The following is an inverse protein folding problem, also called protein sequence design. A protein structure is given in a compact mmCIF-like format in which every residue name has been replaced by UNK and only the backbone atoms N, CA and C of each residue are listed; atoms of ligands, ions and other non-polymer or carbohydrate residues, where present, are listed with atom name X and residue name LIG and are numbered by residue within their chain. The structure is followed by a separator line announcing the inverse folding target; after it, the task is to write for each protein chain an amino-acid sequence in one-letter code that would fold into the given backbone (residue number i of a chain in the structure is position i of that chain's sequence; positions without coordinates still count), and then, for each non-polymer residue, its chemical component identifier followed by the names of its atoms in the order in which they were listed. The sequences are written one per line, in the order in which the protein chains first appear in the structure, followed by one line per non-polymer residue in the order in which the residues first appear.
data_IF_079631025121
#
_entry.id   IF_079631025121
#
_cell.length_a   1.000
_cell.length_b   1.000
_cell.length_c   1.000
_cell.angle_alpha   90.00
_cell.angle_beta   90.00
_cell.angle_gamma   90.00
#
_symmetry.space_group_name_H-M   'P 1'
#
loop_
_entity.id
_entity.type
_entity.pdbx_description
1 polymer ?
#
# COMPACT_ATOMS: atom_id res chain seq x y z
N UNK A 1 8.63 -9.01 26.68
CA UNK A 1 8.67 -10.13 26.09
C UNK A 1 7.72 -9.30 24.54
N UNK A 2 7.89 -9.90 23.36
CA UNK A 2 7.18 -9.69 22.21
C UNK A 2 6.24 -10.37 22.24
N UNK A 3 4.93 -9.47 22.36
CA UNK A 3 3.56 -10.22 22.53
C UNK A 3 3.24 -11.20 20.81
N UNK A 4 2.98 -12.22 21.42
CA UNK A 4 2.55 -12.80 20.01
C UNK A 4 1.47 -12.34 19.05
N UNK A 5 1.86 -11.71 18.09
CA UNK A 5 0.45 -11.26 17.07
C UNK A 5 -0.33 -11.66 16.71
N UNK A 6 -1.80 -10.85 17.04
CA UNK A 6 -3.06 -11.71 16.99
C UNK A 6 -3.48 -12.21 15.55
N UNK A 7 -4.02 -13.37 15.84
CA UNK A 7 -3.99 -14.25 14.81
C UNK A 7 -4.85 -13.63 13.43
N UNK A 8 -5.65 -12.18 13.58
CA UNK A 8 -6.08 -11.66 12.44
C UNK A 8 -4.86 -10.91 12.02
N UNK A 9 -4.01 -10.71 12.21
CA UNK A 9 -2.75 -9.12 12.04
C UNK A 9 -2.05 -10.67 11.45
N UNK A 10 -1.29 -11.81 11.69
CA UNK A 10 -0.88 -13.08 10.92
C UNK A 10 -1.89 -13.16 9.60
N UNK A 11 -3.01 -13.09 10.16
CA UNK A 11 -3.62 -13.60 8.50
C UNK A 11 -4.09 -12.51 7.25
N UNK A 12 -3.81 -11.23 8.31
CA UNK A 12 -3.14 -9.99 7.08
C UNK A 12 -2.58 -10.23 6.41
N UNK A 13 -1.22 -10.34 7.45
CA UNK A 13 0.29 -10.59 6.87
C UNK A 13 0.72 -11.71 5.80
N UNK A 14 -0.09 -12.68 5.99
CA UNK A 14 -0.42 -14.09 5.13
C UNK A 14 -0.81 -13.76 3.78
N UNK A 15 -2.23 -13.02 3.83
CA UNK A 15 -2.87 -12.60 2.70
C UNK A 15 -2.56 -11.31 1.88
N UNK A 16 -1.51 -10.78 2.60
CA UNK A 16 -0.70 -9.59 1.45
C UNK A 16 0.42 -9.94 1.33
N UNK A 17 1.37 -11.19 2.16
CA UNK A 17 2.60 -11.48 1.19
C UNK A 17 2.14 -12.39 0.34
N UNK A 18 1.18 -13.13 0.22
CA UNK A 18 0.36 -14.23 -0.97
C UNK A 18 -0.02 -13.41 -2.51
N UNK A 19 -1.15 -12.36 -1.52
CA UNK A 19 -1.28 -11.29 -2.68
C UNK A 19 -0.07 -10.34 -3.40
N UNK A 20 0.59 -10.39 -3.05
CA UNK A 20 2.38 -9.69 -3.13
C UNK A 20 3.23 -10.54 -4.54
N UNK A 21 3.23 -11.82 -3.86
CA UNK A 21 3.83 -12.95 -4.83
C UNK A 21 3.15 -13.22 -6.13
N UNK A 22 1.95 -13.55 -5.84
CA UNK A 22 1.10 -13.86 -6.66
C UNK A 22 1.00 -12.71 -8.00
N UNK A 23 0.94 -11.21 -7.11
CA UNK A 23 0.74 -10.00 -8.69
C UNK A 23 2.06 -10.15 -9.35
N UNK A 24 3.54 -10.12 -8.88
CA UNK A 24 4.54 -10.19 -9.27
C UNK A 24 4.86 -11.83 -9.85
N UNK A 25 4.54 -12.80 -9.39
CA UNK A 25 4.92 -14.24 -10.22
C UNK A 25 3.63 -13.85 -11.60
N UNK A 26 2.77 -13.45 -11.54
CA UNK A 26 2.07 -13.29 -12.73
C UNK A 26 2.78 -13.33 -14.40
N UNK A 27 3.81 -13.15 -14.31
CA UNK A 27 4.25 -13.18 -15.99
C UNK A 27 4.83 -14.14 -16.08
N UNK A 28 5.20 -15.60 -14.82
CA UNK A 28 5.34 -16.45 -15.28
C UNK A 28 4.62 -17.81 -15.54
N UNK A 29 3.18 -17.51 -14.75
CA UNK A 29 2.46 -18.20 -14.86
C UNK A 29 0.76 -18.17 -15.50
N UNK A 30 0.80 -16.84 -15.72
CA UNK A 30 -0.18 -15.84 -17.09
C UNK A 30 0.50 -15.77 -18.35
N UNK A 31 0.37 -16.61 -19.34
CA UNK A 31 0.62 -16.28 -21.01
C UNK A 31 0.03 -15.12 -21.61
N UNK A 32 -1.62 -14.52 -20.82
CA UNK A 32 -2.29 -13.70 -21.73
C UNK A 32 -2.01 -12.18 -21.04
N UNK A 33 -1.06 -11.23 -21.57
CA UNK A 33 -1.02 -10.18 -21.71
C UNK A 33 -2.29 -9.63 -20.68
N UNK A 34 -3.53 -9.89 -21.69
CA UNK A 34 -4.78 -9.17 -21.38
C UNK A 34 -5.16 -9.82 -19.86
N UNK A 35 -5.26 -10.79 -19.79
CA UNK A 35 -5.28 -11.83 -18.02
C UNK A 35 -4.87 -10.76 -16.75
N UNK A 36 -3.13 -10.65 -16.90
CA UNK A 36 -2.49 -10.27 -16.05
C UNK A 36 -2.95 -8.69 -16.19
N UNK A 37 -3.19 -7.44 -16.95
CA UNK A 37 -3.82 -6.43 -16.35
C UNK A 37 -5.29 -6.44 -15.61
N UNK A 38 -6.44 -7.45 -16.20
CA UNK A 38 -7.48 -7.82 -15.20
C UNK A 38 -7.00 -7.96 -13.79
N UNK A 39 -6.29 -9.15 -13.93
CA UNK A 39 -5.79 -9.85 -12.78
C UNK A 39 -5.05 -8.74 -11.46
N UNK A 40 -3.68 -8.01 -12.01
CA UNK A 40 -3.48 -6.48 -11.45
C UNK A 40 -4.82 -5.56 -10.62
N UNK A 41 -5.60 -5.55 -11.99
CA UNK A 41 -6.41 -4.42 -11.08
C UNK A 41 -7.53 -4.77 -10.50
N UNK A 42 -7.96 -6.21 -10.40
CA UNK A 42 -8.42 -7.02 -9.48
C UNK A 42 -8.06 -7.33 -8.03
N UNK A 43 -6.56 -7.14 -8.30
CA UNK A 43 -5.83 -7.50 -6.83
C UNK A 43 -5.81 -5.85 -6.57
N UNK A 44 -5.33 -4.43 -7.15
CA UNK A 44 -5.45 -3.26 -6.59
C UNK A 44 -6.83 -2.95 -5.93
N UNK A 45 -7.95 -3.22 -7.02
CA UNK A 45 -9.24 -3.11 -5.89
C UNK A 45 -9.42 -3.81 -4.60
N UNK A 46 -9.22 -5.06 -4.68
CA UNK A 46 -8.96 -5.82 -3.33
C UNK A 46 -8.45 -4.78 -2.01
N UNK A 47 -7.12 -4.68 -2.60
CA UNK A 47 -6.48 -3.70 -1.55
C UNK A 47 -6.67 -2.32 -1.38
N UNK A 48 -7.06 -1.68 -2.17
CA UNK A 48 -7.89 -0.53 -2.04
C UNK A 48 -9.32 -0.90 -0.88
N UNK A 49 -9.94 -1.90 -1.31
CA UNK A 49 -11.31 -1.62 -0.50
C UNK A 49 -10.82 -2.63 1.14
N UNK A 50 -9.76 -3.38 0.81
CA UNK A 50 -9.42 -3.97 2.29
C UNK A 50 -8.50 -2.87 3.32
N UNK A 51 -8.37 -1.60 2.71
CA UNK A 51 -7.83 -0.09 3.32
C UNK A 51 -8.97 0.75 3.84
N UNK A 52 -9.94 0.75 3.38
CA UNK A 52 -10.55 1.63 3.10
C UNK A 52 -11.59 2.08 4.87
N UNK A 53 -11.39 0.46 5.29
CA UNK A 53 -12.01 0.72 7.25
C UNK A 53 -11.01 1.59 8.00
N UNK A 54 -9.91 1.04 7.44
CA UNK A 54 -8.45 1.86 8.40
C UNK A 54 -8.59 3.43 8.14
N UNK A 55 -8.83 3.85 6.72
CA UNK A 55 -8.57 4.95 6.40
C UNK A 55 -9.17 5.92 6.87
N UNK A 56 -10.67 5.20 7.34
CA UNK A 56 -11.51 5.93 7.78
C UNK A 56 -11.84 5.93 9.38
N UNK A 57 -10.79 5.52 10.09
CA UNK A 57 -10.66 5.11 11.21
C UNK A 57 -9.64 6.21 11.66
N UNK A 58 -8.31 6.14 10.72
CA UNK A 58 -7.19 7.21 10.66
C UNK A 58 -8.17 9.06 10.73
N UNK A 59 -8.71 8.77 9.78
CA UNK A 59 -9.61 10.11 9.48
C UNK A 59 -10.72 10.51 10.73
N UNK A 60 -11.00 9.41 11.23
CA UNK A 60 -11.50 9.68 12.69
C UNK A 60 -10.86 10.25 14.08
N UNK A 61 -9.62 9.25 13.76
CA UNK A 61 -8.98 9.73 15.17
C UNK A 61 -8.02 11.10 14.81
N UNK A 62 -7.86 11.16 13.59
CA UNK A 62 -7.30 12.62 13.58
C UNK A 62 -8.27 13.88 13.42
N UNK A 63 -9.58 13.29 13.37
CA UNK A 63 -10.70 14.20 13.70
C UNK A 63 -10.85 14.82 15.17
N UNK A 64 -10.64 13.23 15.63
CA UNK A 64 -10.90 13.29 17.10
C UNK A 64 -9.98 14.31 17.71
N UNK A 65 -8.77 14.06 17.73
CA UNK A 65 -7.45 14.86 18.04
C UNK A 65 -7.49 16.18 17.74
N UNK A 66 -8.22 16.70 16.20
CA UNK A 66 -8.20 18.03 16.05
C UNK A 66 -9.35 18.95 17.23
N UNK A 67 -10.30 18.27 17.62
CA UNK A 67 -10.95 18.77 18.26
C UNK A 67 -10.87 18.51 20.28
N UNK A 68 -9.71 18.02 20.46
CA UNK A 68 -9.43 17.32 22.15
C UNK A 68 -8.10 19.04 21.45
N UNK A 69 -7.42 19.43 20.82
CA UNK A 69 -6.67 20.37 20.70
C UNK A 69 -7.15 21.66 20.62
N UNK A 70 -8.68 21.54 20.07
CA UNK A 70 -9.48 22.88 20.40
C UNK A 70 -9.48 23.53 18.48
N UNK A 71 -8.71 23.07 17.44
CA UNK A 71 -8.94 23.59 16.26
C UNK A 71 -10.28 23.33 15.65
N UNK A 72 -10.41 23.69 15.15
CA UNK A 72 -11.92 24.01 13.91
C UNK A 72 -11.53 22.88 12.93
N UNK A 73 -12.86 22.44 12.86
CA UNK A 73 -12.63 21.46 12.00
C UNK A 73 -12.23 21.46 10.44
N UNK A 74 -11.43 20.20 9.88
CA UNK A 74 -10.64 20.47 8.60
C UNK A 74 -11.33 21.36 7.83
N UNK A 75 -12.96 20.80 7.21
CA UNK A 75 -13.47 21.73 6.94
C UNK A 75 -13.18 23.22 6.72
N UNK A 76 -14.21 23.74 7.89
CA UNK A 76 -13.89 25.20 8.01
C UNK A 76 -12.42 25.71 7.84
N UNK A 77 -11.32 24.98 8.66
CA UNK A 77 -9.80 25.66 8.56
C UNK A 77 -9.97 26.25 6.94
N UNK A 78 -10.10 24.90 6.27
CA UNK A 78 -10.18 25.19 4.15
C UNK A 78 -10.56 26.01 3.96
N UNK A 79 -11.72 26.26 4.34
CA UNK A 79 -12.91 27.15 3.96
C UNK A 79 -12.42 28.65 4.10
N UNK A 80 -11.74 28.92 5.46
CA UNK A 80 -11.33 29.97 5.90
C UNK A 80 -9.75 30.18 5.58
N UNK A 81 -9.51 29.58 4.83
CA UNK A 81 -7.78 29.91 4.03
C UNK A 81 -8.34 30.33 2.86
N UNK A 82 -7.64 31.90 2.68
CA UNK A 82 -7.49 32.12 1.27
C UNK A 82 -7.46 31.60 0.09
N UNK A 83 -8.06 31.75 -1.01
CA UNK A 83 -8.03 31.14 -2.39
C UNK A 83 -6.48 30.60 -2.98
N UNK A 84 -5.73 31.55 -2.95
CA UNK A 84 -4.58 31.14 -2.69
C UNK A 84 -3.67 29.85 -2.26
N UNK A 85 -4.22 30.30 -0.89
CA UNK A 85 -3.71 28.82 0.19
C UNK A 85 -4.20 28.31 -0.10
N UNK A 86 -5.61 27.86 -0.37
CA UNK A 86 -6.28 26.59 -0.62
C UNK A 86 -5.39 25.89 -1.89
N UNK A 87 -5.68 26.70 -3.19
CA UNK A 87 -4.81 26.28 -4.57
C UNK A 87 -3.44 25.29 -3.91
N UNK A 88 -3.21 26.15 -3.05
CA UNK A 88 -1.84 25.55 -2.86
C UNK A 88 -2.04 24.47 -2.33
N UNK A 89 -2.46 24.13 -1.30
CA UNK A 89 -2.60 22.84 -0.18
C UNK A 89 -3.74 21.96 -1.37
N UNK A 90 -4.40 22.05 -2.18
CA UNK A 90 -4.60 21.20 -2.91
C UNK A 90 -3.38 20.55 -4.11
N UNK A 91 -2.96 21.98 -4.83
CA UNK A 91 -1.99 21.18 -5.55
C UNK A 91 -0.99 20.42 -4.96
N UNK A 92 -0.40 20.87 -3.91
CA UNK A 92 0.54 19.67 -2.92
C UNK A 92 0.10 18.17 -2.74
N UNK A 93 -1.52 18.51 -2.58
CA UNK A 93 -1.89 16.91 -2.45
C UNK A 93 -1.97 16.17 -3.27
N UNK A 94 -2.51 16.96 -4.59
CA UNK A 94 -2.58 16.40 -5.88
C UNK A 94 -1.02 15.72 -6.54
N UNK A 95 -0.02 17.04 -6.03
CA UNK A 95 1.41 16.13 -6.87
C UNK A 95 1.64 15.24 -5.93
N UNK A 96 1.20 15.24 -4.17
CA UNK A 96 2.22 14.15 -3.21
C UNK A 96 1.38 12.67 -4.18
N UNK A 97 -0.13 12.48 -4.38
CA UNK A 97 -0.54 11.86 -4.96
C UNK A 97 -0.09 10.99 -6.46
N UNK A 98 0.39 11.88 -7.10
CA UNK A 98 0.62 11.68 -8.59
C UNK A 98 2.08 11.08 -8.47
N UNK A 99 2.73 12.07 -7.43
CA UNK A 99 4.37 11.37 -7.64
C UNK A 99 4.71 10.34 -7.17
N UNK A 100 3.57 9.81 -5.98
CA UNK A 100 3.31 8.55 -5.25
C UNK A 100 3.24 7.25 -6.30
N UNK A 101 2.28 7.68 -7.41
CA UNK A 101 1.91 6.96 -8.00
C UNK A 101 2.60 6.85 -9.51
N UNK A 102 3.39 7.86 -9.56
CA UNK A 102 4.28 7.39 -10.89
C UNK A 102 5.81 6.99 -10.07
N UNK A 103 6.01 6.76 -8.74
CA UNK A 103 6.80 5.94 -8.11
C UNK A 103 6.96 4.80 -7.96
N UNK A 104 5.56 4.35 -7.21
CA UNK A 104 4.98 3.07 -7.60
C UNK A 104 4.76 2.16 -9.45
N UNK A 105 4.51 3.21 -10.30
CA UNK A 105 4.70 2.34 -11.83
C UNK A 105 5.88 2.54 -11.79
N UNK A 106 6.83 3.85 -11.78
CA UNK A 106 8.34 3.33 -12.10
C UNK A 106 9.06 2.09 -11.47
N UNK A 107 8.86 1.78 -10.10
CA UNK A 107 9.82 0.30 -9.58
C UNK A 107 8.91 -0.48 -10.33
N UNK A 108 7.53 -0.51 -10.15
CA UNK A 108 7.16 -1.78 -10.91
C UNK A 108 7.47 -2.18 -12.57
N UNK A 109 8.16 -0.91 -13.37
CA UNK A 109 8.59 -1.47 -15.06
C UNK A 109 9.87 -1.55 -14.47
N UNK A 110 10.93 -0.84 -13.53
CA UNK A 110 11.92 -1.64 -13.24
C UNK A 110 12.11 -2.96 -12.69
N UNK A 111 11.45 -3.77 -11.48
CA UNK A 111 11.26 -5.14 -10.95
C UNK A 111 10.59 -6.10 -12.57
N UNK A 112 10.28 -5.33 -13.54
CA UNK A 112 9.85 -6.50 -14.49
C UNK A 112 10.87 -6.67 -15.47
N UNK A 113 11.41 -5.34 -15.75
CA UNK A 113 12.39 -5.22 -16.38
C UNK A 113 13.75 -6.30 -16.39
N UNK A 114 14.01 -6.21 -15.07
CA UNK A 114 15.00 -6.86 -14.30
C UNK A 114 14.38 -8.47 -14.34
N UNK A 115 13.43 -8.62 -14.37
CA UNK A 115 13.02 -10.37 -14.19
C UNK A 115 13.13 -10.84 -16.04
N UNK A 116 12.67 -9.78 -16.78
CA UNK A 116 12.83 -10.00 -18.22
C UNK A 116 14.19 -10.54 -18.28
N UNK A 117 15.25 -9.28 -18.20
CA UNK A 117 16.71 -9.61 -18.09
C UNK A 117 17.17 -10.80 -18.09
N UNK A 118 16.36 -11.06 -16.48
CA UNK A 118 17.31 -12.14 -16.19
C UNK A 118 16.78 -13.54 -16.92
N UNK A 119 15.00 -13.50 -17.57
CA UNK A 119 14.70 -14.49 -18.01
C UNK A 119 15.41 -14.80 -19.59
N UNK A 120 15.71 -13.22 -20.38
CA UNK A 120 16.88 -14.03 -21.55
C UNK A 120 18.42 -13.99 -21.29
N UNK A 121 18.28 -14.13 -19.88
CA UNK A 121 19.74 -14.97 -19.61
C UNK A 121 19.16 -16.52 -19.32
N UNK A 122 18.61 -16.97 -19.20
CA UNK A 122 18.02 -18.63 -19.11
C UNK A 122 17.49 -18.70 -17.61
N UNK A 123 17.70 -17.73 -16.74
CA UNK A 123 16.97 -17.94 -15.42
C UNK A 123 15.65 -18.68 -15.69
N UNK A 124 15.53 -19.74 -15.37
CA UNK A 124 14.15 -20.36 -15.05
C UNK A 124 13.30 -19.65 -14.05
N UNK A 125 12.01 -19.08 -13.98
CA UNK A 125 10.66 -18.43 -12.78
C UNK A 125 11.84 -17.23 -12.37
N UNK A 126 12.33 -16.51 -12.90
CA UNK A 126 13.29 -15.39 -12.82
C UNK A 126 12.07 -14.26 -12.19
N UNK A 127 10.88 -14.47 -12.49
CA UNK A 127 9.78 -13.29 -11.87
C UNK A 127 9.19 -13.75 -10.10
N UNK A 128 9.06 -15.16 -10.33
CA UNK A 128 8.34 -16.16 -9.25
C UNK A 128 9.47 -15.93 -8.46
N UNK A 129 10.67 -15.82 -8.57
CA UNK A 129 12.02 -15.51 -7.57
C UNK A 129 11.85 -14.53 -6.81
N UNK A 130 11.99 -13.45 -7.74
CA UNK A 130 11.52 -12.13 -6.77
C UNK A 130 10.17 -11.35 -6.26
N UNK A 131 9.12 -12.23 -6.88
CA UNK A 131 7.95 -12.42 -6.27
C UNK A 131 7.72 -12.97 -4.75
N UNK A 132 8.09 -13.41 -4.91
CA UNK A 132 8.70 -14.82 -3.28
C UNK A 132 9.58 -13.27 -2.04
N UNK A 133 9.79 -13.28 -2.48
CA UNK A 133 10.96 -12.04 -2.03
C UNK A 133 10.13 -10.34 -1.71
N UNK A 134 9.28 -10.68 -2.50
CA UNK A 134 8.79 -9.00 -2.11
C UNK A 134 7.49 -9.37 -1.73
N UNK A 135 7.06 -10.60 -1.68
CA UNK A 135 5.70 -11.22 -0.56
C UNK A 135 6.25 -11.32 0.75
N UNK A 136 7.35 -12.11 0.61
CA UNK A 136 7.85 -12.24 2.32
C UNK A 136 8.14 -10.70 2.68
N UNK A 137 8.23 -9.91 2.36
CA UNK A 137 8.79 -8.75 2.53
C UNK A 137 7.48 -7.47 3.17
N UNK A 138 6.59 -7.83 1.70
CA UNK A 138 5.05 -7.73 2.39
C UNK A 138 4.63 -7.82 3.82
N UNK A 139 4.73 -9.27 3.70
CA UNK A 139 4.17 -9.52 5.23
C UNK A 139 4.81 -9.44 6.63
N UNK A 140 6.43 -9.14 5.89
CA UNK A 140 6.83 -8.72 7.23
C UNK A 140 6.61 -7.16 7.68
N UNK A 141 6.26 -6.54 6.78
CA UNK A 141 6.01 -5.20 7.02
C UNK A 141 4.46 -5.20 7.53
N UNK A 142 3.56 -5.91 7.55
CA UNK A 142 2.30 -5.97 7.88
C UNK A 142 2.41 -6.48 9.30
N UNK A 143 3.56 -7.12 9.74
CA UNK A 143 3.54 -7.28 10.95
C UNK A 143 4.24 -6.95 12.18
N UNK A 144 4.59 -5.07 11.79
CA UNK A 144 5.58 -4.54 12.08
C UNK A 144 4.36 -4.17 13.07
N UNK A 145 4.94 -3.60 14.61
CA UNK A 145 3.97 -3.33 15.55
C UNK A 145 3.67 -1.27 15.19
N UNK A 146 2.00 -1.18 15.58
CA UNK A 146 1.97 -0.28 15.37
C UNK A 146 2.29 0.63 16.31
N UNK A 147 3.19 1.69 16.29
CA UNK A 147 4.14 2.61 16.97
C UNK A 147 3.30 3.16 18.22
N UNK A 148 1.98 3.75 17.59
CA UNK A 148 0.83 4.08 18.73
C UNK A 148 -0.27 2.96 19.91
N UNK A 149 0.44 1.68 19.33
CA UNK A 149 -0.59 0.99 20.33
C UNK A 149 -0.14 1.30 21.93
N UNK A 150 -1.27 1.19 22.46
CA UNK A 150 -1.19 1.28 24.12
C UNK A 150 -0.53 0.01 24.81
N UNK A 151 0.08 0.17 25.51
CA UNK A 151 1.45 -0.47 26.53
C UNK A 151 0.82 -1.42 26.87
N UNK A 152 -0.55 -1.66 27.39
CA UNK A 152 -1.68 -2.46 28.04
C UNK A 152 -2.38 -3.72 26.80
N UNK A 153 -1.99 -3.26 25.51
CA UNK A 153 -2.43 -4.04 24.63
C UNK A 153 -1.10 -5.20 24.05
N UNK A 154 -0.38 -5.28 24.88
CA UNK A 154 0.98 -6.44 24.86
C UNK A 154 0.55 -7.75 25.77
#
# INVERSE_FOLDING_TARGET
MPSTPPATRVLAAAVTGAATAAYYATPDVVRSRTARGWLKAGLSLVAAAGSFPESRRAGAAAEAARVDRGDPPLREAFEATPARGRTAVVAAGAVAVAGSAAGVVALERWIFRRGEARAAAGVRWAHTRTAVVLGVLAAAVTLLPDPDAPADAR
#
